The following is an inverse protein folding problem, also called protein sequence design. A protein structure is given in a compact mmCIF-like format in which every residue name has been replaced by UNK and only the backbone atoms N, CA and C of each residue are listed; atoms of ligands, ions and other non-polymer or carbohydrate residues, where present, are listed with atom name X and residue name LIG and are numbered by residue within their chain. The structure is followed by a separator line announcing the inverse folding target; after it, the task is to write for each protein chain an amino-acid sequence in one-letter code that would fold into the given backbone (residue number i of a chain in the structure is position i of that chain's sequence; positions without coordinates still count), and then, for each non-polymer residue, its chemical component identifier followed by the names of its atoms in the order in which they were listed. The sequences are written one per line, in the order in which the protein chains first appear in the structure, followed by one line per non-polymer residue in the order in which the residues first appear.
data_IF_580283503009
#
_entry.id   IF_580283503009
#
_cell.length_a   1.000
_cell.length_b   1.000
_cell.length_c   1.000
_cell.angle_alpha   90.00
_cell.angle_beta   90.00
_cell.angle_gamma   90.00
#
_symmetry.space_group_name_H-M   'P 1'
#
loop_
_entity.id
_entity.type
_entity.pdbx_description
1 polymer ?
#
# COMPACT_ATOMS: atom_id res chain seq x y z
N UNK A 1 10.17 -2.94 -18.79
CA UNK A 1 9.43 -2.40 -17.23
C UNK A 1 9.50 -0.99 -17.43
N UNK A 2 10.37 -0.43 -17.92
CA UNK A 2 10.12 1.05 -18.63
C UNK A 2 8.72 1.77 -18.97
N UNK A 3 8.57 0.57 -19.95
CA UNK A 3 7.55 1.44 -20.77
C UNK A 3 5.91 1.18 -20.17
N UNK A 4 5.94 0.69 -19.53
CA UNK A 4 4.68 0.58 -18.54
C UNK A 4 4.73 1.93 -17.39
N UNK A 5 5.44 2.00 -17.19
CA UNK A 5 6.00 3.04 -16.03
C UNK A 5 5.84 4.26 -17.13
N UNK A 6 6.54 4.74 -17.91
CA UNK A 6 6.17 5.69 -18.87
C UNK A 6 4.93 5.79 -19.76
N UNK A 7 4.34 4.83 -19.98
CA UNK A 7 2.78 5.39 -21.31
C UNK A 7 1.98 4.60 -20.20
N UNK A 8 1.78 4.04 -19.30
CA UNK A 8 1.11 3.19 -19.06
C UNK A 8 0.34 3.96 -17.61
N UNK A 9 1.20 4.18 -16.32
CA UNK A 9 0.72 4.87 -15.55
C UNK A 9 0.36 6.51 -15.44
N UNK A 10 0.61 7.54 -16.21
CA UNK A 10 0.25 8.38 -16.71
C UNK A 10 -1.10 8.75 -16.94
N UNK A 11 -1.48 7.65 -17.82
CA UNK A 11 -2.89 7.30 -18.38
C UNK A 11 -4.11 7.20 -16.90
N UNK A 12 -3.29 5.90 -16.21
CA UNK A 12 -4.17 5.43 -15.00
C UNK A 12 -4.53 6.31 -13.96
N UNK A 13 -3.30 7.80 -13.71
CA UNK A 13 -3.66 8.67 -13.10
C UNK A 13 -4.83 9.64 -13.61
N UNK A 14 -4.65 10.01 -14.69
CA UNK A 14 -5.04 10.80 -15.35
C UNK A 14 -7.02 10.55 -14.98
N UNK A 15 -6.99 9.29 -14.96
CA UNK A 15 -8.50 8.61 -14.66
C UNK A 15 -8.88 8.61 -13.00
N UNK A 16 -7.66 8.81 -12.30
CA UNK A 16 -8.15 9.09 -10.91
C UNK A 16 -8.04 7.42 -10.65
N UNK A 17 -7.59 6.33 -11.29
CA UNK A 17 -7.63 4.91 -10.82
C UNK A 17 -6.45 4.49 -10.12
N UNK A 18 -5.39 5.45 -10.19
CA UNK A 18 -4.35 5.33 -9.49
C UNK A 18 -3.63 6.28 -8.28
N UNK A 19 -3.08 6.10 -7.71
CA UNK A 19 -2.50 6.39 -6.58
C UNK A 19 -0.87 7.43 -7.22
N UNK A 20 -1.43 9.01 -6.75
CA UNK A 20 -0.34 9.85 -7.13
C UNK A 20 1.02 9.84 -5.96
N UNK A 21 0.41 9.52 -4.97
CA UNK A 21 1.64 9.53 -4.25
C UNK A 21 1.28 8.18 -2.94
N UNK A 22 2.17 8.13 -1.70
CA UNK A 22 2.34 6.38 -0.76
C UNK A 22 2.66 7.54 0.30
N UNK A 23 1.42 8.34 1.03
CA UNK A 23 1.58 8.47 2.26
C UNK A 23 2.04 7.98 3.45
N UNK A 24 1.94 6.35 3.48
CA UNK A 24 2.53 5.63 4.56
C UNK A 24 3.87 5.32 4.52
N UNK A 25 4.81 5.25 5.47
CA UNK A 25 5.41 4.97 5.53
C UNK A 25 5.62 3.13 5.77
N UNK A 26 4.55 2.62 6.02
CA UNK A 26 4.93 1.21 6.28
C UNK A 26 4.11 0.72 4.71
N UNK A 27 4.44 -0.59 3.86
CA UNK A 27 3.78 -1.09 2.77
C UNK A 27 2.50 -1.22 3.29
N UNK A 28 2.22 -1.90 4.76
CA UNK A 28 1.00 -1.60 5.15
C UNK A 28 -0.29 -0.60 4.96
N UNK A 29 0.62 0.75 5.36
CA UNK A 29 -0.10 1.74 5.30
C UNK A 29 -0.81 2.01 3.87
N UNK A 30 0.28 1.69 3.02
CA UNK A 30 0.01 2.31 1.66
C UNK A 30 -0.80 1.37 1.06
N UNK A 31 -0.91 -0.29 1.57
CA UNK A 31 -1.94 -1.03 1.09
C UNK A 31 -3.18 -0.41 1.65
N UNK A 32 -3.36 -0.26 2.81
CA UNK A 32 -4.77 -0.13 3.36
C UNK A 32 -4.94 -1.46 4.11
N UNK A 33 -3.78 -2.20 4.55
CA UNK A 33 -4.17 -3.11 5.51
C UNK A 33 -3.77 -3.28 7.27
N UNK A 34 -4.08 -3.47 7.56
CA UNK A 34 -4.40 -3.45 9.12
C UNK A 34 -3.06 -4.40 9.61
N UNK A 35 -2.60 -3.75 10.42
CA UNK A 35 -0.94 -4.43 11.27
C UNK A 35 -1.78 -5.98 11.98
N UNK A 36 -1.33 -7.16 11.76
CA UNK A 36 -1.61 -7.94 12.71
C UNK A 36 -1.12 -8.03 13.79
N UNK A 37 -1.88 -8.76 14.99
CA UNK A 37 -1.23 -8.32 16.06
C UNK A 37 -0.63 -9.50 16.43
N UNK A 38 0.78 -9.39 17.10
CA UNK A 38 2.05 -10.28 17.75
C UNK A 38 1.36 -11.44 18.20
N UNK A 39 1.61 -12.88 17.57
CA UNK A 39 0.73 -13.90 17.85
C UNK A 39 1.38 -14.76 18.91
N UNK A 40 2.65 -13.91 19.83
CA UNK A 40 3.69 -14.78 21.33
C UNK A 40 2.57 -13.38 21.95
N UNK A 41 2.00 -12.56 21.40
CA UNK A 41 1.50 -11.72 23.00
C UNK A 41 -0.04 -12.18 23.41
N UNK A 42 -0.38 -12.60 22.85
CA UNK A 42 -2.13 -13.15 22.45
C UNK A 42 -2.35 -13.73 23.98
N UNK A 43 -1.65 -14.51 24.30
CA UNK A 43 -1.32 -15.49 25.98
C UNK A 43 -1.25 -14.82 27.64
N UNK A 44 -1.06 -13.46 26.92
CA UNK A 44 -0.61 -12.83 28.43
C UNK A 44 -1.84 -11.72 28.35
N UNK A 45 -2.72 -12.08 28.00
CA UNK A 45 -4.17 -11.25 28.65
C UNK A 45 -4.88 -11.93 29.61
N UNK A 46 -4.81 -12.19 30.53
CA UNK A 46 -4.90 -13.48 31.58
C UNK A 46 -4.00 -12.87 32.83
#
# INVERSE_FOLDING_TARGET
MRDVVAHVLPELKRRGIFRGAYPGKTLRENLGLQRPPNIHLRGNLR
#
